data_IF_417617603427
#
_entry.id   IF_417617603427
#
_cell.length_a   1.000
_cell.length_b   1.000
_cell.length_c   1.000
_cell.angle_alpha   90.00
_cell.angle_beta   90.00
_cell.angle_gamma   90.00
#
_symmetry.space_group_name_H-M   'P 1'
#
loop_
_entity.id
_entity.type
_entity.pdbx_description
1 polymer ?
#
# COMPACT_ATOMS: atom_id res chain seq x y z
N UNK A 1 -20.06 -4.58 37.54
CA UNK A 1 -19.98 -4.53 35.94
C UNK A 1 -19.69 -5.31 35.19
N UNK A 2 -20.76 -5.86 33.92
CA UNK A 2 -19.63 -6.56 33.03
C UNK A 2 -19.35 -5.32 31.78
N UNK A 3 -17.64 -5.95 31.64
CA UNK A 3 -17.61 -4.73 30.36
C UNK A 3 -18.13 -4.57 29.40
N UNK A 4 -18.12 -3.41 28.65
CA UNK A 4 -19.05 -3.13 27.47
C UNK A 4 -17.80 -3.00 26.35
N UNK A 5 -17.74 -4.14 25.45
CA UNK A 5 -17.01 -3.92 24.44
C UNK A 5 -17.76 -3.46 23.24
N UNK A 6 -16.89 -2.29 22.47
CA UNK A 6 -17.14 -2.55 21.01
C UNK A 6 -16.56 -2.71 19.97
N UNK A 7 -17.03 -3.25 19.20
CA UNK A 7 -16.30 -4.11 17.73
C UNK A 7 -16.50 -3.05 16.73
N UNK A 8 -15.89 -2.43 15.98
CA UNK A 8 -16.21 -1.82 14.89
C UNK A 8 -15.90 -2.30 13.60
N UNK A 9 -16.73 -2.72 12.56
CA UNK A 9 -16.92 -3.16 11.43
C UNK A 9 -16.73 -2.28 10.60
N UNK A 10 -15.76 -3.24 9.56
CA UNK A 10 -15.98 -2.50 8.34
C UNK A 10 -16.19 -2.70 7.01
N UNK A 11 -17.00 -2.72 6.15
CA UNK A 11 -17.11 -2.94 4.87
C UNK A 11 -16.20 -2.86 3.79
N UNK A 12 -15.12 -3.77 2.93
CA UNK A 12 -14.30 -3.69 2.42
C UNK A 12 -14.42 -4.27 1.27
N UNK A 13 -14.41 -3.52 0.17
CA UNK A 13 -14.22 -4.09 -1.31
C UNK A 13 -13.58 -4.72 -1.90
N UNK A 14 -13.01 -6.03 -2.12
CA UNK A 14 -11.52 -6.44 -2.56
C UNK A 14 -11.50 -5.59 -4.30
N UNK A 15 -12.37 -5.96 -5.19
CA UNK A 15 -12.89 -5.12 -5.85
C UNK A 15 -13.21 -3.57 -6.20
N UNK A 16 -12.27 -2.76 -6.19
CA UNK A 16 -12.48 -1.44 -6.58
C UNK A 16 -13.83 -1.08 -7.61
N UNK A 17 -14.77 -0.55 -7.75
CA UNK A 17 -15.29 -0.12 -8.88
C UNK A 17 -14.06 0.88 -9.73
N UNK A 18 -13.82 0.70 -11.09
CA UNK A 18 -13.03 1.23 -11.72
C UNK A 18 -13.30 2.70 -11.34
N UNK A 19 -12.50 3.94 -10.93
CA UNK A 19 -12.43 5.20 -10.43
C UNK A 19 -12.68 5.62 -12.16
N UNK A 20 -14.37 5.69 -12.24
CA UNK A 20 -15.29 6.62 -13.35
C UNK A 20 -14.50 7.96 -12.91
N UNK A 21 -14.08 8.08 -14.29
CA UNK A 21 -13.64 9.67 -14.50
C UNK A 21 -15.07 9.70 -14.56
N UNK A 22 -15.11 11.28 -14.50
CA UNK A 22 -16.89 11.89 -14.32
C UNK A 22 -16.92 11.79 -15.61
N UNK A 23 -18.03 10.92 -15.67
CA UNK A 23 -18.75 10.58 -16.70
C UNK A 23 -20.09 10.74 -17.33
N UNK A 24 -20.94 10.96 -18.20
CA UNK A 24 -22.02 11.24 -18.47
C UNK A 24 -23.43 10.38 -18.15
N UNK A 25 -22.95 9.58 -16.88
CA UNK A 25 -24.01 8.54 -16.15
C UNK A 25 -23.63 9.14 -14.87
N UNK A 26 -22.88 10.21 -13.92
CA UNK A 26 -22.43 10.35 -13.04
C UNK A 26 -24.14 11.63 -12.75
N UNK A 27 -24.67 12.07 -13.53
CA UNK A 27 -25.86 13.35 -13.48
C UNK A 27 -26.86 12.10 -13.09
N UNK A 28 -27.01 10.85 -13.62
CA UNK A 28 -28.10 10.20 -13.30
C UNK A 28 -27.60 8.93 -12.00
N UNK A 29 -26.12 8.46 -12.13
CA UNK A 29 -26.66 7.51 -10.93
C UNK A 29 -25.59 8.42 -9.85
N UNK A 30 -25.60 9.46 -9.07
CA UNK A 30 -24.69 9.90 -8.31
C UNK A 30 -23.19 9.93 -8.36
N UNK A 31 -22.58 10.91 -7.70
CA UNK A 31 -21.05 10.46 -7.96
C UNK A 31 -20.63 9.53 -7.20
N UNK A 32 -19.12 9.29 -7.64
CA UNK A 32 -18.55 8.36 -6.56
C UNK A 32 -18.36 8.13 -5.43
N UNK A 33 -18.19 9.04 -4.74
CA UNK A 33 -18.32 9.91 -3.50
C UNK A 33 -19.86 9.81 -2.88
N UNK A 34 -20.83 10.39 -3.75
CA UNK A 34 -22.08 10.01 -3.03
C UNK A 34 -22.78 9.47 -3.85
N UNK A 35 -23.04 7.88 -4.23
CA UNK A 35 -23.36 7.37 -4.89
C UNK A 35 -25.04 7.28 -4.45
N UNK A 36 -25.95 7.66 -6.25
CA UNK A 36 -27.49 7.62 -5.76
C UNK A 36 -28.13 5.64 -5.02
N UNK A 37 -29.10 5.99 -5.12
CA UNK A 37 -29.51 4.17 -4.29
C UNK A 37 -29.39 3.42 -5.34
N UNK A 38 -29.61 3.43 -6.74
CA UNK A 38 -29.56 2.78 -8.47
C UNK A 38 -28.27 2.21 -8.47
N UNK A 39 -26.91 3.30 -8.65
CA UNK A 39 -25.96 3.02 -8.09
C UNK A 39 -24.92 2.16 -6.95
N UNK A 40 -25.85 1.98 -5.93
CA UNK A 40 -25.58 1.30 -4.80
C UNK A 40 -26.02 -0.41 -4.85
N UNK A 41 -27.01 -0.03 -5.20
CA UNK A 41 -27.69 -1.74 -5.72
C UNK A 41 -26.98 -1.98 -6.95
N UNK A 42 -26.68 -1.55 -7.78
CA UNK A 42 -26.03 -2.00 -9.19
C UNK A 42 -24.19 -2.85 -8.77
N UNK A 43 -23.72 -1.84 -7.82
CA UNK A 43 -22.29 -1.79 -7.38
C UNK A 43 -22.62 -3.73 -6.14
N UNK A 44 -23.79 -3.43 -5.26
CA UNK A 44 -23.96 -4.60 -4.61
C UNK A 44 -24.48 -5.91 -5.47
N UNK A 45 -24.79 -5.70 -6.46
CA UNK A 45 -25.69 -6.90 -7.29
C UNK A 45 -24.20 -7.46 -7.73
N UNK A 46 -23.20 -6.53 -8.45
CA UNK A 46 -22.23 -6.95 -9.33
C UNK A 46 -21.06 -7.29 -8.59
N UNK A 47 -20.82 -7.26 -6.92
CA UNK A 47 -19.66 -7.17 -6.09
C UNK A 47 -19.86 -7.89 -5.29
N UNK A 48 -21.15 -8.00 -4.81
CA UNK A 48 -21.51 -9.33 -3.35
C UNK A 48 -20.39 -9.95 -3.00
N UNK A 49 -20.09 -10.87 -3.92
CA UNK A 49 -19.00 -11.88 -4.28
C UNK A 49 -17.69 -11.32 -3.41
N UNK A 50 -16.96 -10.08 -3.51
CA UNK A 50 -15.95 -9.10 -3.07
C UNK A 50 -16.34 -8.28 -2.17
N UNK A 51 -17.56 -8.17 -1.33
CA UNK A 51 -17.25 -7.73 -0.27
C UNK A 51 -16.48 -8.51 1.07
N UNK A 52 -16.06 -7.75 1.77
CA UNK A 52 -15.16 -8.14 2.75
C UNK A 52 -15.70 -7.38 3.91
N UNK A 53 -16.72 -7.93 5.41
CA UNK A 53 -16.57 -7.82 6.60
C UNK A 53 -15.04 -7.93 7.30
N UNK A 54 -14.79 -6.87 7.42
CA UNK A 54 -13.56 -7.07 8.61
C UNK A 54 -13.72 -6.49 10.23
N UNK A 55 -13.37 -7.08 11.19
CA UNK A 55 -13.36 -6.90 12.59
C UNK A 55 -12.44 -6.27 13.10
N UNK A 56 -12.52 -5.02 13.60
CA UNK A 56 -10.82 -4.55 14.05
C UNK A 56 -10.56 -4.68 15.53
N UNK A 57 -10.03 -4.32 16.23
CA UNK A 57 -9.66 -4.83 17.90
C UNK A 57 -10.76 -4.73 18.48
N UNK A 58 -11.40 -5.16 19.29
CA UNK A 58 -12.56 -5.09 20.58
C UNK A 58 -12.10 -3.62 21.27
N UNK A 59 -12.67 -2.94 21.74
CA UNK A 59 -12.64 -1.43 22.12
C UNK A 59 -13.17 -1.71 23.59
N UNK A 60 -12.28 -1.70 24.58
CA UNK A 60 -13.26 -1.75 25.99
C UNK A 60 -13.31 -0.10 26.50
N UNK A 61 -14.70 -0.50 26.26
CA UNK A 61 -15.70 1.14 26.56
C UNK A 61 -15.35 1.53 27.83
N UNK A 62 -15.65 0.63 29.07
CA UNK A 62 -15.22 0.89 30.31
C UNK A 62 -13.97 0.91 30.87
N UNK A 63 -13.33 0.62 30.37
CA UNK A 63 -11.80 0.86 30.67
C UNK A 63 -11.12 2.71 30.16
N UNK A 64 -11.89 2.73 28.94
CA UNK A 64 -11.48 4.14 28.56
C UNK A 64 -12.11 4.99 29.16
N UNK A 65 -13.36 5.06 29.53
CA UNK A 65 -13.81 5.91 30.59
C UNK A 65 -13.13 6.31 31.76
N UNK A 66 -12.78 5.39 32.54
CA UNK A 66 -12.20 4.92 33.55
C UNK A 66 -10.82 5.83 33.23
N UNK A 67 -10.19 5.51 32.45
CA UNK A 67 -8.85 6.55 32.33
C UNK A 67 -9.55 7.90 32.04
N UNK A 68 -10.14 8.90 31.38
CA UNK A 68 -10.68 9.85 31.12
C UNK A 68 -11.93 10.64 31.56
N UNK A 69 -11.71 10.41 33.32
CA UNK A 69 -12.77 10.89 33.83
C UNK A 69 -13.26 12.02 34.07
N UNK A 70 -12.29 13.27 33.85
CA UNK A 70 -12.27 14.41 33.44
C UNK A 70 -12.72 15.31 32.23
N UNK A 71 -13.22 14.83 31.23
CA UNK A 71 -13.49 14.72 30.13
C UNK A 71 -15.29 14.97 30.46
N UNK A 72 -16.04 15.77 29.30
CA UNK A 72 -17.34 16.16 29.21
C UNK A 72 -17.89 14.64 28.31
N UNK A 73 -18.95 14.96 28.60
CA UNK A 73 -19.58 13.55 27.98
C UNK A 73 -19.37 13.58 26.56
N UNK A 74 -19.38 15.09 25.72
CA UNK A 74 -19.13 15.22 24.40
C UNK A 74 -18.01 15.12 24.02
N UNK A 75 -16.77 15.46 24.95
CA UNK A 75 -15.71 15.55 24.70
C UNK A 75 -15.28 13.83 24.46
N UNK A 76 -16.17 12.88 25.44
CA UNK A 76 -15.23 11.81 25.99
C UNK A 76 -16.19 11.07 24.35
N UNK A 77 -17.20 11.35 24.02
CA UNK A 77 -17.95 10.87 22.82
C UNK A 77 -17.30 10.89 21.69
N UNK A 78 -16.46 12.08 21.29
CA UNK A 78 -15.63 12.44 20.07
C UNK A 78 -14.57 11.59 20.26
N UNK A 79 -14.01 11.71 21.67
CA UNK A 79 -12.48 10.74 21.33
C UNK A 79 -12.76 9.54 21.29
N UNK A 80 -13.81 8.40 21.85
CA UNK A 80 -14.71 6.88 21.40
C UNK A 80 -14.79 7.24 20.33
N UNK A 81 -15.22 7.85 18.94
CA UNK A 81 -15.41 7.88 17.87
C UNK A 81 -14.37 7.67 17.09
N UNK A 82 -13.38 8.75 17.21
CA UNK A 82 -11.93 8.86 16.85
C UNK A 82 -11.39 7.59 16.87
N UNK A 83 -11.04 6.87 18.25
CA UNK A 83 -10.91 5.94 18.50
C UNK A 83 -11.26 4.48 17.26
N UNK A 84 -12.29 4.78 17.36
CA UNK A 84 -13.26 2.93 16.28
C UNK A 84 -12.80 3.80 15.19
N UNK A 85 -12.98 5.01 14.85
CA UNK A 85 -12.17 5.11 13.33
C UNK A 85 -11.22 5.03 13.08
N UNK A 86 -9.95 4.97 13.80
CA UNK A 86 -9.04 4.76 13.87
C UNK A 86 -8.41 3.30 13.86
N UNK A 87 -9.53 2.12 14.36
CA UNK A 87 -9.24 0.93 14.48
C UNK A 87 -9.54 0.48 12.89
N UNK A 88 -11.27 1.43 12.78
CA UNK A 88 -11.33 1.15 11.18
C UNK A 88 -10.74 1.30 10.27
N UNK A 89 -9.95 2.43 10.01
CA UNK A 89 -9.10 2.95 9.34
C UNK A 89 -7.73 1.57 9.09
N UNK A 90 -6.99 1.45 9.98
CA UNK A 90 -6.19 0.13 10.49
C UNK A 90 -6.61 -1.29 9.44
N UNK A 91 -8.00 -1.77 9.66
CA UNK A 91 -8.10 -2.81 9.05
C UNK A 91 -8.39 -2.53 7.33
N UNK A 92 -8.99 -1.23 7.13
CA UNK A 92 -9.03 -1.31 5.59
C UNK A 92 -7.46 -0.96 5.19
N UNK A 93 -6.34 -0.18 5.62
CA UNK A 93 -5.24 -0.18 5.63
C UNK A 93 -4.52 -1.72 5.45
N UNK A 94 -4.55 -2.81 6.35
CA UNK A 94 -4.16 -3.74 5.85
C UNK A 94 -4.38 -4.48 4.58
N UNK A 95 -5.76 -4.00 4.11
CA UNK A 95 -6.26 -5.21 2.28
C UNK A 95 -5.67 -3.86 1.49
N UNK A 96 -5.77 -2.59 1.66
CA UNK A 96 -5.60 -1.32 0.24
C UNK A 96 -4.46 -0.94 0.50
N UNK A 97 -3.96 -0.92 1.99
CA UNK A 97 -2.39 -0.02 1.79
C UNK A 97 -2.71 1.61 2.35
N UNK A 98 -2.13 2.17 2.96
CA UNK A 98 -2.31 3.76 3.11
C UNK A 98 -3.02 3.99 1.82
N UNK A 99 -3.86 5.67 1.85
CA UNK A 99 -4.23 6.37 0.37
C UNK A 99 -2.85 6.41 -0.49
N UNK A 100 -3.31 6.18 -1.58
CA UNK A 100 -2.10 5.98 -2.09
C UNK A 100 -1.91 7.40 -2.74
N UNK A 101 -1.21 7.88 -2.93
CA UNK A 101 -0.45 9.54 -3.18
C UNK A 101 -0.07 9.31 -4.92
N UNK A 102 0.21 9.98 -5.78
CA UNK A 102 0.29 9.70 -7.54
C UNK A 102 2.03 9.84 -7.42
N UNK A 103 2.31 8.93 -8.26
CA UNK A 103 3.63 8.75 -8.29
C UNK A 103 4.40 10.48 -8.46
N UNK A 104 3.86 11.38 -9.36
CA UNK A 104 4.19 12.67 -9.62
C UNK A 104 3.94 13.27 -7.66
N UNK A 105 3.14 13.34 -6.90
CA UNK A 105 3.34 13.86 -5.67
C UNK A 105 4.57 12.79 -4.91
N UNK A 106 5.18 11.50 -5.10
CA UNK A 106 5.74 10.82 -4.37
C UNK A 106 7.11 11.71 -4.76
N UNK A 107 6.81 11.91 -5.95
CA UNK A 107 9.00 12.27 -6.31
C UNK A 107 8.46 13.64 -5.75
N UNK A 108 7.64 14.66 -6.14
CA UNK A 108 7.41 16.14 -5.27
C UNK A 108 8.39 16.27 -3.97
N UNK A 109 7.57 15.24 -3.17
CA UNK A 109 7.99 15.03 -1.74
C UNK A 109 9.03 15.11 -1.78
N UNK A 110 9.66 13.59 -2.50
CA UNK A 110 10.72 13.09 -2.10
C UNK A 110 11.88 14.52 -2.49
N UNK A 111 12.09 15.19 -3.68
CA UNK A 111 13.02 15.95 -4.34
C UNK A 111 12.70 17.42 -3.19
N UNK A 112 11.43 17.98 -2.46
CA UNK A 112 11.18 19.22 -1.31
C UNK A 112 12.09 18.50 -0.44
N UNK A 113 12.68 17.23 0.31
CA UNK A 113 12.83 16.87 1.16
C UNK A 113 14.24 17.74 1.57
N UNK A 114 14.69 17.91 2.78
CA UNK A 114 15.77 18.98 3.13
C UNK A 114 17.29 18.27 2.84
N UNK A 115 17.19 16.60 2.66
CA UNK A 115 18.01 15.76 2.84
C UNK A 115 18.43 15.76 1.46
N UNK A 116 17.36 14.99 0.22
CA UNK A 116 17.62 14.94 -0.91
C UNK A 116 17.90 16.58 -1.64
N UNK A 117 17.59 17.56 -1.04
CA UNK A 117 17.87 18.77 -1.78
C UNK A 117 19.53 18.80 -1.55
N UNK A 118 19.80 18.90 -0.14
CA UNK A 118 21.52 19.44 0.03
C UNK A 118 22.26 18.32 -0.84
N UNK A 119 21.99 17.13 -1.31
CA UNK A 119 22.47 15.85 -2.29
C UNK A 119 22.50 16.50 -3.52
N UNK A 120 21.40 17.26 -4.17
CA UNK A 120 21.31 17.91 -4.96
C UNK A 120 21.89 19.13 -5.57
N UNK A 121 22.04 20.02 -4.45
CA UNK A 121 23.10 21.08 -4.42
C UNK A 121 24.45 20.68 -4.07
N UNK A 122 25.03 19.46 -3.56
CA UNK A 122 26.26 19.13 -3.60
C UNK A 122 26.61 18.63 -4.66
N UNK A 123 25.55 17.97 -5.53
CA UNK A 123 26.46 17.38 -6.65
C UNK A 123 26.39 18.36 -7.87
N UNK A 124 25.20 19.54 -7.80
CA UNK A 124 25.47 21.04 -8.84
C UNK A 124 26.49 21.27 -8.48
N UNK A 125 27.13 21.97 -7.19
CA UNK A 125 28.27 22.29 -7.28
C UNK A 125 29.49 21.52 -7.76
N UNK A 126 29.61 20.26 -7.02
CA UNK A 126 30.17 19.47 -7.43
C UNK A 126 30.54 19.34 -9.10
N UNK A 127 29.82 19.37 -9.79
CA UNK A 127 30.11 19.04 -11.62
C UNK A 127 30.08 20.29 -12.43
N UNK A 128 29.82 21.21 -11.65
CA UNK A 128 29.16 22.40 -12.60
C UNK A 128 27.99 22.44 -13.40
N UNK A 129 26.88 22.07 -12.81
CA UNK A 129 25.93 21.88 -13.49
C UNK A 129 24.80 23.19 -12.68
N UNK A 130 24.24 23.48 -13.19
CA UNK A 130 22.29 24.01 -12.82
C UNK A 130 22.07 23.04 -12.02
N UNK A 131 21.25 23.37 -10.30
CA UNK A 131 20.64 22.76 -9.50
C UNK A 131 19.39 22.40 -10.26
N UNK A 132 18.30 23.16 -11.10
CA UNK A 132 17.62 22.23 -12.29
C UNK A 132 17.71 21.44 -13.29
N UNK A 133 18.87 21.51 -13.75
CA UNK A 133 19.43 20.20 -14.17
C UNK A 133 19.50 18.89 -13.61
N UNK A 134 19.70 19.11 -12.69
CA UNK A 134 20.19 17.95 -11.45
C UNK A 134 18.87 17.55 -11.00
N UNK A 135 17.97 18.04 -10.45
CA UNK A 135 16.49 18.01 -9.92
C UNK A 135 15.75 16.99 -11.17
N UNK A 136 15.87 17.51 -12.23
CA UNK A 136 15.32 17.07 -13.39
C UNK A 136 16.21 15.87 -13.43
N UNK A 137 17.33 15.48 -13.59
CA UNK A 137 18.25 14.55 -13.71
C UNK A 137 17.73 13.11 -12.15
N UNK A 138 17.59 13.80 -11.15
CA UNK A 138 17.01 12.94 -9.70
C UNK A 138 15.26 12.64 -10.04
N UNK A 139 14.90 13.40 -10.48
CA UNK A 139 12.80 12.95 -11.01
C UNK A 139 13.18 11.79 -12.08
N UNK A 140 14.03 11.99 -12.81
CA UNK A 140 14.33 10.97 -13.66
C UNK A 140 14.95 9.66 -13.86
N UNK A 141 15.38 9.71 -12.81
CA UNK A 141 15.66 8.85 -11.74
C UNK A 141 14.37 7.97 -10.69
N UNK A 142 13.93 9.13 -10.34
CA UNK A 142 12.73 8.78 -9.02
C UNK A 142 11.66 7.71 -9.91
N UNK A 143 11.50 8.44 -11.38
CA UNK A 143 10.75 7.72 -12.08
C UNK A 143 11.12 6.11 -12.45
N UNK A 144 12.26 5.92 -12.46
CA UNK A 144 12.94 3.98 -12.68
C UNK A 144 12.73 3.93 -12.09
N UNK A 145 12.62 4.26 -10.41
CA UNK A 145 13.19 3.65 -9.12
C UNK A 145 11.83 3.23 -8.81
N UNK A 146 10.71 3.95 -8.34
CA UNK A 146 9.41 3.98 -7.54
C UNK A 146 8.89 2.81 -8.33
N UNK A 147 7.98 2.18 -7.85
CA UNK A 147 6.66 1.63 -7.79
C UNK A 147 5.54 2.32 -8.28
N UNK A 148 4.98 1.77 -8.44
CA UNK A 148 3.27 2.38 -9.32
C UNK A 148 2.25 1.51 -9.23
N UNK A 149 2.64 0.30 -8.01
CA UNK A 149 1.46 -0.77 -7.87
C UNK A 149 0.25 -0.01 -8.10
N UNK A 150 -0.60 -0.85 -8.84
CA UNK A 150 -2.29 -0.61 -9.14
C UNK A 150 -3.39 -1.96 -8.90
N UNK A 151 -4.35 -1.56 -8.11
CA UNK A 151 -4.95 -2.83 -7.72
C UNK A 151 -5.26 -3.45 -9.19
N UNK A 152 -5.70 -3.15 -9.63
CA UNK A 152 -6.24 -3.96 -10.93
C UNK A 152 -5.49 -4.78 -11.76
N UNK A 153 -3.57 -4.61 -11.58
CA UNK A 153 -2.71 -5.06 -12.57
C UNK A 153 -2.80 -6.25 -10.90
N UNK A 154 -2.51 -5.97 -10.08
CA UNK A 154 -2.28 -6.57 -8.71
C UNK A 154 -3.42 -8.04 -8.56
N UNK A 155 -4.28 -7.99 -8.59
CA UNK A 155 -5.61 -8.77 -9.40
C UNK A 155 -5.71 -9.16 -9.88
N UNK A 156 -5.03 -8.90 -11.45
CA UNK A 156 -4.89 -9.67 -12.50
C UNK A 156 -3.85 -10.78 -12.25
N UNK A 157 -2.69 -10.33 -11.82
CA UNK A 157 -1.07 -10.87 -11.63
C UNK A 157 -1.65 -11.95 -10.80
N UNK A 158 -2.66 -11.83 -9.84
CA UNK A 158 -2.78 -12.87 -8.41
C UNK A 158 -3.39 -13.79 -9.19
N UNK A 159 -4.78 -13.44 -10.10
CA UNK A 159 -5.84 -14.81 -10.66
C UNK A 159 -4.81 -15.87 -11.47
N UNK A 160 -4.10 -15.26 -12.61
CA UNK A 160 -2.85 -15.38 -13.40
C UNK A 160 -1.76 -16.62 -12.39
N UNK A 161 -1.69 -15.85 -11.52
CA UNK A 161 -0.55 -16.81 -10.66
C UNK A 161 -1.62 -18.03 -9.92
N UNK A 162 -2.95 -18.40 -9.42
CA UNK A 162 -3.35 -18.53 -8.82
C UNK A 162 -3.61 -19.81 -9.75
N UNK A 163 -4.00 -19.47 -11.36
CA UNK A 163 -4.19 -20.41 -12.31
C UNK A 163 -2.94 -21.41 -12.92
N UNK A 164 -1.26 -20.54 -12.64
CA UNK A 164 -0.57 -20.82 -12.62
C UNK A 164 0.00 -22.23 -11.27
N UNK A 165 -0.24 -21.54 -10.25
CA UNK A 165 0.25 -22.92 -9.14
C UNK A 165 -1.05 -23.97 -9.01
N UNK A 166 -2.34 -23.93 -9.64
CA UNK A 166 -3.41 -25.00 -9.36
C UNK A 166 -2.93 -26.05 -10.45
N UNK A 167 -2.30 -25.71 -12.01
CA UNK A 167 -2.07 -25.98 -12.63
C UNK A 167 -0.47 -26.75 -12.91
N UNK A 168 0.58 -26.57 -12.13
CA UNK A 168 1.85 -26.65 -12.41
C UNK A 168 2.28 -27.37 -10.79
N UNK A 169 1.90 -27.10 -9.75
CA UNK A 169 2.24 -27.33 -9.10
C UNK A 169 0.64 -27.93 -7.97
N UNK A 170 1.22 -28.81 -7.14
CA UNK A 170 -0.53 -29.92 -6.14
C UNK A 170 -0.82 -28.39 -5.51
N UNK A 171 -0.71 -27.68 -5.38
CA UNK A 171 -0.87 -26.22 -4.62
C UNK A 171 0.05 -25.42 -3.81
N UNK A 172 -0.28 -24.86 -2.79
CA UNK A 172 0.65 -23.92 -1.79
C UNK A 172 0.17 -24.21 -0.52
N UNK A 173 1.03 -24.90 0.11
CA UNK A 173 0.60 -25.12 1.57
C UNK A 173 1.11 -23.86 2.69
N UNK A 174 0.03 -23.64 3.23
CA UNK A 174 -0.07 -22.01 3.64
C UNK A 174 0.34 -22.09 5.50
N UNK A 175 0.74 -21.47 5.69
CA UNK A 175 0.75 -21.35 7.85
C UNK A 175 -0.16 -20.19 8.23
N UNK A 176 -1.37 -20.79 8.47
CA UNK A 176 -2.56 -19.36 8.82
C UNK A 176 -2.08 -19.31 9.91
N UNK A 177 -1.86 -19.81 10.94
CA UNK A 177 -1.44 -19.18 12.19
C UNK A 177 -0.22 -18.56 11.83
N UNK A 178 0.77 -18.35 10.87
CA UNK A 178 1.97 -17.51 10.36
C UNK A 178 1.38 -15.76 9.72
N UNK A 179 0.33 -16.25 8.92
CA UNK A 179 -0.53 -15.24 8.40
C UNK A 179 -1.41 -14.39 9.22
N UNK A 180 -1.68 -15.36 10.72
CA UNK A 180 -2.17 -14.26 11.18
C UNK A 180 -1.43 -13.08 12.37
N UNK A 181 -0.64 -14.34 12.69
CA UNK A 181 0.83 -13.42 13.50
C UNK A 181 1.09 -12.04 12.61
N UNK A 182 1.32 -12.31 10.86
CA UNK A 182 1.79 -11.26 10.44
C UNK A 182 0.58 -10.14 9.99
N UNK A 183 -0.60 -10.28 10.30
CA UNK A 183 -1.30 -9.52 9.96
C UNK A 183 -1.45 -8.53 11.30
N UNK A 184 -1.53 -9.20 12.41
CA UNK A 184 -1.04 -8.56 13.96
C UNK A 184 0.15 -7.69 13.39
N UNK A 185 0.95 -8.20 13.65
CA UNK A 185 2.25 -7.11 13.54
C UNK A 185 2.05 -5.82 12.26
N UNK A 186 1.47 -6.39 11.44
CA UNK A 186 1.37 -5.49 10.31
C UNK A 186 0.25 -4.27 10.68
N UNK A 187 -0.52 -4.22 11.82
CA UNK A 187 -1.43 -3.12 12.70
C UNK A 187 -0.29 -2.23 13.40
N UNK A 188 0.70 -3.07 13.40
CA UNK A 188 1.52 -2.02 14.32
C UNK A 188 3.03 -1.02 13.24
N UNK A 189 3.05 -1.68 12.75
CA UNK A 189 4.21 -1.33 11.73
C UNK A 189 4.30 -2.06 10.33
N UNK A 190 5.31 -1.07 9.25
CA UNK A 190 6.04 -1.96 8.22
C UNK A 190 6.08 -3.13 8.28
N UNK A 191 5.89 -3.55 7.44
CA UNK A 191 6.40 -5.44 7.22
C UNK A 191 7.48 -5.19 5.84
N UNK A 192 8.55 -5.69 6.40
CA UNK A 192 9.67 -5.96 6.02
C UNK A 192 10.30 -7.40 5.72
N UNK A 193 9.59 -8.26 4.42
CA UNK A 193 9.76 -9.46 3.99
C UNK A 193 11.59 -9.96 3.74
N UNK A 194 11.99 -11.03 4.13
CA UNK A 194 13.62 -11.12 3.61
C UNK A 194 13.17 -12.59 3.23
N UNK A 195 13.05 -13.28 1.98
CA UNK A 195 12.59 -14.48 1.85
C UNK A 195 13.81 -15.42 1.25
N UNK A 196 13.76 -16.34 1.19
CA UNK A 196 15.00 -17.25 0.53
C UNK A 196 16.14 -16.71 -0.59
N UNK A 197 15.21 -16.32 -1.43
CA UNK A 197 15.46 -16.30 -3.03
C UNK A 197 16.09 -17.38 -3.40
N UNK A 198 15.77 -18.73 -3.30
CA UNK A 198 15.99 -19.47 -3.78
C UNK A 198 16.00 -20.11 -5.22
N UNK A 199 14.46 -19.19 -5.61
CA UNK A 199 13.89 -19.42 -7.03
C UNK A 199 12.79 -17.73 -7.08
N UNK A 200 13.26 -17.76 -8.21
CA UNK A 200 12.86 -16.39 -8.92
C UNK A 200 11.08 -16.49 -9.10
N UNK A 201 10.53 -17.78 -8.52
CA UNK A 201 9.24 -18.08 -8.11
C UNK A 201 8.70 -17.37 -6.62
N UNK A 202 9.94 -17.13 -5.40
CA UNK A 202 9.75 -17.13 -4.17
C UNK A 202 8.60 -16.18 -3.98
N UNK A 203 9.06 -14.73 -4.38
CA UNK A 203 8.34 -13.19 -4.40
C UNK A 203 7.10 -13.35 -4.84
N UNK A 204 6.63 -14.15 -6.30
CA UNK A 204 5.26 -14.31 -6.95
C UNK A 204 4.62 -14.56 -6.23
N UNK A 205 5.09 -16.36 -5.44
CA UNK A 205 4.19 -16.81 -4.45
C UNK A 205 3.63 -16.03 -2.88
N UNK A 206 4.75 -15.56 -2.69
CA UNK A 206 4.51 -14.95 -1.53
C UNK A 206 3.40 -13.41 -1.61
N UNK A 207 3.48 -12.74 -2.75
CA UNK A 207 2.39 -11.79 -3.09
C UNK A 207 1.22 -12.49 -3.63
N UNK A 208 1.20 -13.62 -3.94
CA UNK A 208 -0.11 -14.17 -4.54
C UNK A 208 -0.48 -14.37 -3.21
N UNK A 209 -0.19 -15.41 -1.96
CA UNK A 209 -0.36 -15.79 -0.90
C UNK A 209 -1.06 -14.69 0.13
N UNK A 210 -0.22 -13.46 0.29
CA UNK A 210 -0.66 -12.06 0.80
C UNK A 210 -1.73 -11.91 -0.01
N UNK A 211 -1.88 -11.84 -0.93
CA UNK A 211 -3.25 -11.19 -1.61
C UNK A 211 -4.42 -12.30 -1.64
N UNK A 212 -4.27 -13.42 -1.70
CA UNK A 212 -5.25 -14.19 -1.24
C UNK A 212 -5.92 -14.42 0.15
N UNK A 213 -5.19 -14.06 1.34
CA UNK A 213 -5.11 -13.89 2.53
C UNK A 213 -6.04 -11.98 2.94
N UNK A 214 -6.22 -11.99 1.76
CA UNK A 214 -6.68 -9.81 1.75
C UNK A 214 -5.57 -9.33 2.45
N UNK A 215 -4.03 -9.56 2.22
CA UNK A 215 -2.98 -8.70 2.90
C UNK A 215 -2.99 -7.66 1.79
N UNK A 216 -2.18 -6.67 1.75
CA UNK A 216 -1.38 -5.91 0.85
C UNK A 216 -0.50 -6.51 0.48
N UNK A 217 -0.12 -6.84 -0.97
CA UNK A 217 1.51 -7.73 -1.48
C UNK A 217 2.32 -6.97 -1.67
N UNK A 218 3.25 -6.65 -1.12
CA UNK A 218 4.77 -6.30 -0.86
C UNK A 218 5.06 -5.55 -2.61
N UNK A 219 6.17 -4.26 -2.04
CA UNK A 219 6.51 -3.41 -2.67
C UNK A 219 7.89 -4.71 -2.77
N UNK A 220 7.72 -4.80 -3.83
CA UNK A 220 9.08 -6.00 -4.33
C UNK A 220 10.51 -5.40 -4.89
N UNK A 221 11.44 -5.50 -4.05
CA UNK A 221 12.79 -4.92 -4.68
C UNK A 221 13.48 -5.37 -5.78
N UNK A 222 13.21 -5.14 -6.65
CA UNK A 222 13.82 -5.69 -8.20
C UNK A 222 15.18 -5.50 -9.02
N UNK A 223 15.47 -6.01 -8.95
CA UNK A 223 16.92 -5.63 -10.48
C UNK A 223 16.96 -4.80 -11.49
N UNK A 224 17.25 -3.81 -11.30
CA UNK A 224 17.11 -2.19 -12.52
C UNK A 224 17.37 -3.48 -14.59
N UNK A 225 17.55 -4.40 -14.16
CA UNK A 225 17.82 -5.63 -15.57
C UNK A 225 16.43 -6.03 -15.98
N UNK A 226 15.88 -6.11 -15.13
CA UNK A 226 14.01 -6.71 -14.57
C UNK A 226 12.97 -5.15 -15.43
N UNK A 227 13.78 -4.31 -15.69
CA UNK A 227 12.84 -3.24 -16.35
C UNK A 227 12.75 -3.30 -17.23
N UNK A 228 13.24 -3.81 -18.56
CA UNK A 228 12.93 -4.37 -20.15
C UNK A 228 11.58 -3.84 -20.48
N UNK A 229 10.92 -3.30 -21.83
CA UNK A 229 9.79 -3.83 -22.38
C UNK A 229 9.40 -5.16 -22.67
N UNK A 230 8.37 -5.31 -23.02
CA UNK A 230 7.40 -5.21 -22.01
C UNK A 230 7.18 -5.31 -20.20
N UNK A 231 7.74 -6.45 -19.91
CA UNK A 231 7.96 -6.90 -18.26
C UNK A 231 7.81 -5.59 -17.16
N UNK A 232 8.80 -4.53 -17.65
CA UNK A 232 9.05 -4.16 -16.60
C UNK A 232 7.52 -2.61 -16.28
N UNK A 233 7.06 -2.75 -17.29
CA UNK A 233 5.84 -1.89 -17.42
C UNK A 233 4.65 -2.74 -16.46
N UNK A 234 4.42 -3.73 -16.34
CA UNK A 234 4.09 -5.00 -15.94
C UNK A 234 4.27 -4.91 -14.22
N UNK A 235 5.46 -4.85 -14.14
CA UNK A 235 6.36 -5.55 -12.91
C UNK A 235 5.99 -4.20 -12.02
N UNK A 236 6.38 -3.36 -12.57
CA UNK A 236 6.07 -1.89 -11.72
C UNK A 236 4.57 -1.45 -11.68
N UNK A 237 3.86 -2.20 -12.02
CA UNK A 237 2.17 -2.05 -11.62
C UNK A 237 1.81 -2.85 -10.91
N UNK A 238 2.67 -4.47 -10.95
CA UNK A 238 2.27 -5.01 -10.10
C UNK A 238 2.98 -4.73 -8.65
N UNK A 239 3.91 -3.74 -8.06
CA UNK A 239 4.61 -3.50 -7.30
C UNK A 239 6.09 -3.31 -6.88
N UNK A 240 6.36 -4.00 -8.46
CA UNK A 240 8.35 -3.68 -8.29
C UNK A 240 8.70 -2.45 -8.42
N UNK A 241 9.80 -2.25 -7.21
CA UNK A 241 10.83 -1.05 -7.84
C UNK A 241 11.80 -1.03 -8.10
N UNK A 242 12.67 0.01 -8.95
CA UNK A 242 13.78 -0.88 -9.44
C UNK A 242 14.93 -0.26 -8.51
N UNK A 243 16.00 -1.29 -8.66
CA UNK A 243 16.97 -0.50 -7.89
C UNK A 243 18.35 -0.98 -8.39
N UNK A 244 19.29 -0.38 -8.39
CA UNK A 244 20.49 -0.83 -9.49
C UNK A 244 21.54 -1.90 -8.09
N UNK A 245 22.50 -2.80 -8.95
CA UNK A 245 23.10 -3.60 -8.15
C UNK A 245 24.52 -2.77 -7.79
N UNK A 246 25.10 -1.84 -8.24
CA UNK A 246 25.97 -0.59 -7.26
C UNK A 246 25.43 0.56 -7.31
N UNK A 247 25.66 1.02 -6.26
CA UNK A 247 25.45 2.32 -5.38
C UNK A 247 27.04 3.09 -5.73
N UNK A 248 28.31 2.40 -6.11
CA UNK A 248 29.59 3.15 -5.79
C UNK A 248 29.57 4.65 -7.08
N UNK A 249 30.37 5.46 -6.32
CA UNK A 249 30.39 6.73 -6.88
C UNK A 249 28.81 7.54 -7.28
N UNK A 250 27.38 7.40 -7.06
CA UNK A 250 26.30 7.88 -7.45
C UNK A 250 25.90 8.31 -5.63
N UNK A 251 26.18 9.11 -5.09
CA UNK A 251 25.84 9.85 -3.53
C UNK A 251 24.74 9.92 -3.83
N UNK A 252 23.95 10.83 -5.06
CA UNK A 252 22.43 11.43 -5.40
C UNK A 252 21.70 10.39 -5.51
N UNK A 253 21.98 9.22 -6.48
CA UNK A 253 21.11 8.17 -6.07
C UNK A 253 21.14 7.26 -4.79
N UNK A 254 22.09 6.90 -4.35
CA UNK A 254 21.67 6.18 -3.12
C UNK A 254 20.96 6.93 -2.23
N UNK A 255 20.89 8.78 -2.20
CA UNK A 255 20.15 9.26 -1.29
C UNK A 255 18.71 9.73 -1.67
N UNK A 256 18.48 9.33 -2.84
CA UNK A 256 16.95 8.82 -3.59
C UNK A 256 16.64 7.71 -3.16
N UNK A 257 17.04 6.49 -3.34
CA UNK A 257 16.83 5.17 -2.85
C UNK A 257 16.55 4.93 -1.20
N UNK A 258 17.13 5.79 -0.43
CA UNK A 258 17.32 5.39 1.21
C UNK A 258 15.98 6.62 1.48
N UNK A 259 16.01 8.05 0.67
CA UNK A 259 14.74 8.93 1.04
C UNK A 259 13.15 8.10 0.45
N UNK A 260 13.34 7.03 -0.89
CA UNK A 260 12.37 6.63 -1.11
C UNK A 260 11.93 4.89 -0.11
N UNK A 261 13.01 4.32 0.33
CA UNK A 261 12.83 3.24 1.65
C UNK A 261 12.18 3.81 2.58
N UNK A 262 12.96 5.14 3.39
CA UNK A 262 11.99 5.64 4.65
C UNK A 262 10.30 5.97 4.29
N UNK A 263 10.29 6.47 3.08
CA UNK A 263 9.02 6.71 2.96
C UNK A 263 8.22 5.80 2.64
N UNK A 264 8.25 4.41 2.08
CA UNK A 264 7.52 3.24 2.27
C UNK A 264 7.54 2.71 3.62
N UNK A 265 8.28 2.73 4.79
CA UNK A 265 8.14 2.53 5.87
C UNK A 265 7.36 3.19 6.68
N UNK A 266 7.60 4.79 6.51
CA UNK A 266 6.62 5.60 7.48
C UNK A 266 5.66 5.44 7.03
N UNK A 267 5.12 5.39 5.62
CA UNK A 267 4.13 5.02 5.36
C UNK A 267 3.00 3.70 5.37
N UNK A 268 3.92 2.52 6.38
CA UNK A 268 3.45 1.21 6.55
C UNK A 268 3.12 0.69 5.49
N UNK A 269 4.04 0.56 4.21
CA UNK A 269 3.99 0.11 3.16
C UNK A 269 4.95 -1.37 3.91
N UNK A 270 4.66 -2.73 2.98
CA UNK A 270 5.10 -3.90 3.25
C UNK A 270 6.39 -3.91 2.12
N UNK A 271 7.26 -3.97 2.09
CA UNK A 271 8.33 -4.39 1.03
C UNK A 271 9.33 -5.72 1.06
N UNK A 272 9.52 -6.30 0.29
CA UNK A 272 10.38 -7.59 -0.36
C UNK A 272 11.58 -7.35 -0.36
N UNK A 273 12.49 -7.65 -0.19
CA UNK A 273 13.98 -7.79 -0.90
C UNK A 273 14.36 -9.03 -1.14
#
# INVERSE_FOLDING_TARGET
EKPIFLLPQTFVWTKRPPQARRGLFDGVFGSVEWPGRARVLLQFLFNYRNALLRSGEPFNLQAFLAENPDLSDADLADKVRYALLRRMERERTLVFGPTKKTLGRIQDDLLRSPRIRKHIETEARGSGRSIAKVEKEARKELSKLCANQQPYVVAKLAQFLDWVWNRIYDGIVIDDDGIERLREKARDGAIVLLPSHKSHVDYLVLSSVLYSRQLLPPLIAAGENLGFFPLGPILRRGGAFFIRRSFQGKKLYSALVDGYMRRLLVEGLPIEF
#
